data_IF_403003690609
#
_entry.id   IF_403003690609
#
_cell.length_a   1.000
_cell.length_b   1.000
_cell.length_c   1.000
_cell.angle_alpha   90.00
_cell.angle_beta   90.00
_cell.angle_gamma   90.00
#
_symmetry.space_group_name_H-M   'P 1'
#
loop_
_entity.id
_entity.type
_entity.pdbx_description
1 polymer ?
#
# COMPACT_ATOMS: atom_id res chain seq x y z
N UNK A 1 -26.21 35.51 -5.40
CA UNK A 1 -26.50 34.19 -5.60
C UNK A 1 -27.02 33.37 -4.74
N UNK A 2 -28.62 33.07 -5.29
CA UNK A 2 -29.08 31.67 -4.61
C UNK A 2 -28.57 31.05 -5.22
N UNK A 3 -27.91 29.79 -4.67
CA UNK A 3 -27.94 28.33 -5.11
C UNK A 3 -29.15 27.83 -5.18
N UNK A 4 -29.93 27.42 -6.25
CA UNK A 4 -31.34 26.44 -6.36
C UNK A 4 -30.50 25.29 -5.66
N UNK A 5 -31.45 24.46 -4.58
CA UNK A 5 -31.38 23.29 -4.48
C UNK A 5 -31.84 22.56 -5.42
N UNK A 6 -31.52 21.72 -6.29
CA UNK A 6 -32.04 20.77 -7.38
C UNK A 6 -32.53 19.59 -6.92
N UNK A 7 -33.73 19.08 -6.36
CA UNK A 7 -34.34 17.91 -5.58
C UNK A 7 -33.41 16.49 -6.06
N UNK A 8 -34.05 16.69 -7.76
CA UNK A 8 -33.13 15.36 -8.61
C UNK A 8 -31.45 15.16 -8.18
N UNK A 9 -31.04 15.81 -7.76
CA UNK A 9 -29.25 15.95 -7.36
C UNK A 9 -29.25 15.30 -6.29
N UNK A 10 -30.00 15.52 -4.76
CA UNK A 10 -29.88 14.61 -3.65
C UNK A 10 -30.49 13.06 -3.87
N UNK A 11 -31.91 13.32 -4.85
CA UNK A 11 -32.06 11.88 -4.90
C UNK A 11 -30.87 10.85 -5.66
N UNK A 12 -30.01 11.36 -6.18
CA UNK A 12 -28.74 10.54 -7.19
C UNK A 12 -27.79 10.47 -5.86
N UNK A 13 -27.58 11.65 -4.81
CA UNK A 13 -26.60 11.63 -4.39
C UNK A 13 -26.84 10.43 -3.12
N UNK A 14 -27.91 10.48 -2.36
CA UNK A 14 -28.45 9.60 -1.60
C UNK A 14 -28.79 7.91 -2.20
N UNK A 15 -28.99 7.94 -3.70
CA UNK A 15 -28.72 6.67 -4.27
C UNK A 15 -27.49 5.78 -3.80
N UNK A 16 -26.78 6.52 -4.32
CA UNK A 16 -24.92 6.34 -4.41
C UNK A 16 -24.91 5.96 -2.99
N UNK A 17 -24.58 6.89 -1.78
CA UNK A 17 -24.62 6.47 -0.48
C UNK A 17 -25.73 5.46 -0.09
N UNK A 18 -26.65 4.83 -0.44
CA UNK A 18 -27.17 4.10 -0.21
C UNK A 18 -26.62 2.73 -1.12
N UNK A 19 -26.31 2.79 -2.31
CA UNK A 19 -25.25 1.87 -2.77
C UNK A 19 -24.02 1.28 -2.32
N UNK A 20 -23.46 2.36 -1.61
CA UNK A 20 -21.85 1.92 -1.41
C UNK A 20 -21.85 1.10 -0.33
N UNK A 21 -22.78 0.93 1.04
CA UNK A 21 -23.03 0.06 2.00
C UNK A 21 -23.01 -1.09 2.18
N UNK A 22 -23.16 -1.92 0.90
CA UNK A 22 -23.66 -3.19 0.54
C UNK A 22 -22.20 -4.53 0.04
N UNK A 23 -21.05 -2.76 -0.19
CA UNK A 23 -19.37 -3.63 -0.95
C UNK A 23 -19.31 -4.51 0.63
N UNK A 24 -19.18 -5.44 0.75
CA UNK A 24 -18.15 -5.98 1.39
C UNK A 24 -16.71 -5.57 1.53
N UNK A 25 -16.00 -4.62 2.62
CA UNK A 25 -14.85 -4.31 2.74
C UNK A 25 -14.30 -6.02 2.02
N UNK A 26 -13.09 -5.91 1.31
CA UNK A 26 -11.81 -6.92 1.14
C UNK A 26 -11.57 -7.32 2.60
N UNK A 27 -11.60 -7.83 3.64
CA UNK A 27 -11.66 -8.63 4.76
C UNK A 27 -10.43 -9.45 4.59
N UNK A 28 -10.19 -10.02 3.60
CA UNK A 28 -9.15 -10.94 3.48
C UNK A 28 -7.53 -10.85 3.64
N UNK A 29 -7.26 -10.94 4.80
CA UNK A 29 -5.92 -10.37 4.69
C UNK A 29 -5.07 -11.20 4.10
N UNK A 30 -4.07 -11.18 3.47
CA UNK A 30 -2.85 -11.74 2.72
C UNK A 30 -2.13 -12.45 3.68
N UNK A 31 -2.30 -13.92 4.09
CA UNK A 31 -1.96 -14.68 4.62
C UNK A 31 -0.40 -15.15 4.12
N UNK A 32 0.47 -15.28 4.82
CA UNK A 32 1.95 -15.68 4.18
C UNK A 32 1.96 -17.13 4.08
N UNK A 33 2.20 -17.58 2.65
CA UNK A 33 2.47 -19.06 2.22
C UNK A 33 3.39 -19.31 2.79
N UNK A 34 3.74 -20.31 3.43
CA UNK A 34 3.84 -21.59 4.93
C UNK A 34 4.91 -22.12 3.88
N UNK A 35 4.51 -22.55 2.53
CA UNK A 35 6.13 -23.06 1.84
C UNK A 35 6.81 -22.70 1.21
N UNK A 36 6.65 -21.01 1.04
CA UNK A 36 8.04 -19.95 1.21
C UNK A 36 8.66 -19.86 2.21
N UNK A 37 9.71 -20.47 2.61
CA UNK A 37 10.64 -20.46 3.78
C UNK A 37 11.10 -18.76 3.82
N UNK A 38 10.93 -18.14 5.17
CA UNK A 38 10.85 -16.62 5.16
C UNK A 38 12.57 -16.86 5.13
N UNK A 39 13.19 -16.18 4.30
CA UNK A 39 14.39 -15.23 4.28
C UNK A 39 15.31 -15.18 5.70
N UNK A 40 16.55 -15.61 5.92
CA UNK A 40 17.30 -14.72 7.22
C UNK A 40 17.33 -13.85 6.68
N UNK A 41 17.30 -12.62 7.45
CA UNK A 41 17.96 -11.17 7.12
C UNK A 41 19.10 -10.84 8.21
N UNK A 42 19.69 -10.11 8.05
CA UNK A 42 20.73 -9.80 8.91
C UNK A 42 20.79 -8.33 9.59
N UNK A 43 20.98 -8.08 10.95
CA UNK A 43 21.00 -6.90 11.49
C UNK A 43 22.39 -6.13 12.08
N UNK A 44 22.98 -5.48 11.83
CA UNK A 44 24.11 -5.07 11.96
C UNK A 44 24.22 -4.40 13.26
N UNK A 45 25.23 -4.12 14.29
CA UNK A 45 25.60 -4.15 15.65
C UNK A 45 24.84 -2.38 15.92
N UNK A 46 24.23 -2.13 15.76
CA UNK A 46 23.25 -0.90 16.12
C UNK A 46 21.44 -1.41 15.62
N UNK A 47 21.79 -2.64 15.22
CA UNK A 47 19.93 -3.45 15.37
C UNK A 47 19.51 -2.62 13.94
N UNK A 48 20.37 -2.11 13.05
CA UNK A 48 19.51 -1.99 11.84
C UNK A 48 19.78 -2.70 10.87
N UNK A 49 18.39 -2.81 10.08
CA UNK A 49 18.25 -3.89 8.86
C UNK A 49 19.59 -3.79 7.44
N UNK A 50 20.37 -4.95 7.39
CA UNK A 50 21.55 -5.10 6.83
C UNK A 50 20.69 -5.42 5.43
N UNK A 51 21.15 -4.39 4.25
CA UNK A 51 20.55 -4.75 3.09
C UNK A 51 22.10 -4.58 2.57
N UNK A 52 21.99 -5.43 1.45
CA UNK A 52 23.31 -5.74 0.58
C UNK A 52 23.10 -5.90 -1.08
N UNK A 53 23.84 -4.71 -1.38
CA UNK A 53 23.49 -5.30 -3.01
C UNK A 53 23.84 -6.32 -3.82
N UNK A 54 23.22 -7.24 -4.72
CA UNK A 54 23.81 -8.47 -4.92
C UNK A 54 25.01 -8.02 -6.58
N UNK A 55 25.66 -8.41 -6.91
CA UNK A 55 26.62 -8.57 -7.59
C UNK A 55 25.58 -8.09 -9.35
N UNK A 56 24.75 -8.59 -9.16
CA UNK A 56 23.81 -8.21 -10.39
C UNK A 56 22.86 -6.72 -10.33
N UNK A 57 22.47 -6.51 -8.61
CA UNK A 57 21.99 -4.96 -8.74
C UNK A 57 22.80 -4.13 -9.45
N UNK A 58 21.61 -3.95 -10.06
CA UNK A 58 21.90 -1.81 -11.06
C UNK A 58 22.67 -0.97 -9.86
N UNK A 59 23.65 -0.45 -10.35
CA UNK A 59 24.10 0.60 -9.77
C UNK A 59 22.61 2.17 -9.54
N UNK A 60 22.01 1.73 -10.08
CA UNK A 60 21.00 2.98 -9.96
C UNK A 60 19.62 1.87 -9.57
N UNK A 61 19.38 0.65 -9.17
CA UNK A 61 18.52 -0.46 -8.31
C UNK A 61 17.83 0.65 -7.03
N UNK A 62 18.51 0.94 -6.90
CA UNK A 62 18.31 1.92 -4.95
C UNK A 62 18.10 3.32 -4.91
N UNK A 63 18.14 4.36 -6.32
CA UNK A 63 18.30 6.10 -6.26
C UNK A 63 17.19 6.43 -5.74
N UNK A 64 15.93 5.39 -5.40
CA UNK A 64 14.55 6.55 -4.86
C UNK A 64 14.62 6.14 -3.19
N UNK A 65 15.81 5.46 -2.65
CA UNK A 65 16.11 5.54 -1.47
C UNK A 65 16.60 6.61 -1.03
N UNK A 66 16.58 7.24 -0.13
CA UNK A 66 17.40 8.39 0.74
C UNK A 66 18.46 7.20 1.09
N UNK A 67 19.66 7.39 1.10
CA UNK A 67 20.71 7.02 1.96
C UNK A 67 22.43 6.63 0.75
N UNK A 68 23.27 6.66 1.65
CA UNK A 68 24.61 6.39 0.81
C UNK A 68 24.26 4.91 1.09
N UNK A 69 23.92 4.06 -0.33
CA UNK A 69 24.40 2.27 -0.30
C UNK A 69 25.37 2.60 -1.07
N UNK A 70 26.66 1.89 -0.67
CA UNK A 70 27.79 1.34 -0.82
C UNK A 70 28.15 -0.28 -1.17
#
# INVERSE_FOLDING_TARGET
MRRTFVPGTCLIISLVLALSHFAPAQNKELTADESIPIPKVEFDAQGELKMTASPNSSPNDFDFLVGKWK
#
